data_IF_972197735973
#
_entry.id   IF_972197735973
#
_cell.length_a   1.000
_cell.length_b   1.000
_cell.length_c   1.000
_cell.angle_alpha   90.00
_cell.angle_beta   90.00
_cell.angle_gamma   90.00
#
_symmetry.space_group_name_H-M   'P 1'
#
loop_
_entity.id
_entity.type
_entity.pdbx_description
1 polymer ?
2 non-polymer ?
3 non-polymer ?
4 non-polymer ?
5 non-polymer ?
6 non-polymer ?
7 water ?
#
# COMPACT_ATOMS: atom_id res chain seq x y z
N UNK A 1 -7.30 -1.48 19.39
CA UNK A 1 -6.40 -0.70 18.54
C UNK A 1 -5.06 -1.41 18.36
N UNK A 2 -4.74 -1.75 17.10
CA UNK A 2 -3.46 -2.37 16.76
C UNK A 2 -2.31 -1.37 16.75
N UNK A 3 -1.13 -1.81 16.29
CA UNK A 3 0.04 -0.92 16.32
C UNK A 3 -0.10 0.28 15.38
N UNK A 4 0.46 1.40 15.82
CA UNK A 4 0.54 2.60 15.00
C UNK A 4 1.98 3.12 14.98
N UNK A 5 2.31 3.91 13.96
CA UNK A 5 3.57 4.66 13.98
C UNK A 5 3.50 5.68 15.10
N UNK A 6 4.58 5.86 15.83
CA UNK A 6 4.62 6.80 16.93
C UNK A 6 5.34 8.08 16.51
N UNK A 7 5.17 8.43 15.25
CA UNK A 7 5.72 9.65 14.69
C UNK A 7 4.86 10.01 13.48
N UNK A 8 4.95 11.26 13.05
CA UNK A 8 4.14 11.71 11.91
C UNK A 8 4.91 11.93 10.63
N UNK A 9 6.23 11.74 10.67
CA UNK A 9 7.05 11.81 9.47
C UNK A 9 7.50 10.39 9.15
N UNK A 10 7.08 9.89 8.01
CA UNK A 10 7.31 8.50 7.65
C UNK A 10 7.97 8.44 6.28
N UNK A 11 9.08 7.71 6.15
CA UNK A 11 9.70 7.59 4.84
C UNK A 11 9.36 6.27 4.16
N UNK A 12 9.43 6.29 2.84
CA UNK A 12 9.27 5.07 2.07
C UNK A 12 10.36 4.95 1.02
N UNK A 13 10.66 3.73 0.62
CA UNK A 13 11.61 3.52 -0.46
C UNK A 13 11.10 2.43 -1.37
N UNK A 14 11.25 2.62 -2.67
CA UNK A 14 10.88 1.61 -3.65
C UNK A 14 12.11 0.73 -3.89
N UNK A 15 12.07 -0.47 -3.33
CA UNK A 15 13.21 -1.41 -3.37
C UNK A 15 13.53 -1.86 -4.77
N UNK A 16 12.49 -2.10 -5.55
CA UNK A 16 12.62 -2.58 -6.91
C UNK A 16 11.36 -2.27 -7.69
N UNK A 17 11.44 -2.39 -9.02
CA UNK A 17 10.36 -2.00 -9.92
C UNK A 17 9.85 -3.15 -10.76
N UNK A 18 8.53 -3.31 -10.81
CA UNK A 18 7.94 -4.28 -11.72
C UNK A 18 8.28 -3.92 -13.16
N UNK A 19 8.62 -4.92 -13.99
CA UNK A 19 8.86 -4.62 -15.41
C UNK A 19 7.54 -4.40 -16.16
N UNK A 20 6.41 -4.61 -15.49
CA UNK A 20 5.10 -4.44 -16.13
C UNK A 20 4.81 -3.01 -16.53
N UNK A 21 5.44 -2.06 -15.83
CA UNK A 21 5.12 -0.64 -15.97
C UNK A 21 6.37 0.20 -16.17
N UNK A 22 6.19 1.40 -16.72
CA UNK A 22 7.25 2.40 -16.75
C UNK A 22 7.64 2.77 -15.33
N UNK A 23 8.93 2.97 -15.10
CA UNK A 23 9.41 3.31 -13.77
C UNK A 23 8.71 4.58 -13.25
N UNK A 24 8.55 5.55 -14.12
CA UNK A 24 7.89 6.81 -13.74
C UNK A 24 6.46 6.56 -13.29
N UNK A 25 5.80 5.60 -13.91
CA UNK A 25 4.40 5.31 -13.59
C UNK A 25 4.29 4.61 -12.22
N UNK A 26 5.29 3.80 -11.88
CA UNK A 26 5.32 3.17 -10.56
C UNK A 26 5.51 4.25 -9.48
N UNK A 27 6.51 5.10 -9.65
CA UNK A 27 6.73 6.21 -8.73
C UNK A 27 5.46 7.02 -8.52
N UNK A 28 4.78 7.34 -9.62
CA UNK A 28 3.58 8.17 -9.54
C UNK A 28 2.46 7.46 -8.78
N UNK A 29 2.23 6.19 -9.09
CA UNK A 29 1.17 5.43 -8.42
C UNK A 29 1.41 5.40 -6.93
N UNK A 30 2.65 5.11 -6.54
CA UNK A 30 2.97 5.01 -5.14
C UNK A 30 2.85 6.35 -4.42
N UNK A 31 3.39 7.43 -5.02
CA UNK A 31 3.27 8.73 -4.43
C UNK A 31 1.81 9.16 -4.27
N UNK A 32 0.99 8.91 -5.28
CA UNK A 32 -0.42 9.27 -5.20
C UNK A 32 -1.15 8.44 -4.14
N UNK A 33 -0.78 7.16 -4.00
CA UNK A 33 -1.37 6.33 -2.95
C UNK A 33 -1.06 6.84 -1.54
N UNK A 34 0.17 7.27 -1.28
CA UNK A 34 0.48 7.86 0.02
C UNK A 34 -0.32 9.14 0.24
N UNK A 35 -0.48 9.93 -0.82
CA UNK A 35 -1.17 11.20 -0.73
C UNK A 35 -2.62 11.02 -0.28
N UNK A 36 -3.26 9.95 -0.74
CA UNK A 36 -4.61 9.65 -0.33
C UNK A 36 -4.74 9.64 1.21
N UNK A 37 -3.77 9.01 1.87
CA UNK A 37 -3.80 8.89 3.32
C UNK A 37 -3.30 10.16 4.01
N UNK A 38 -2.31 10.81 3.42
CA UNK A 38 -1.82 12.06 3.99
C UNK A 38 -2.91 13.14 4.01
N UNK A 39 -3.80 13.09 3.02
CA UNK A 39 -4.88 14.07 2.89
C UNK A 39 -5.89 14.08 4.04
N UNK A 40 -5.94 13.02 4.83
CA UNK A 40 -6.93 12.91 5.92
C UNK A 40 -6.32 12.61 7.29
N UNK A 41 -4.99 12.74 7.39
CA UNK A 41 -4.28 12.54 8.66
C UNK A 41 -3.17 13.60 8.83
N UNK A 42 -2.50 13.61 9.99
CA UNK A 42 -1.31 14.46 10.16
C UNK A 42 -0.05 13.89 9.54
N UNK A 43 -0.14 12.71 8.92
CA UNK A 43 1.05 12.02 8.42
C UNK A 43 1.63 12.64 7.15
N UNK A 44 2.96 12.67 7.10
CA UNK A 44 3.66 13.07 5.89
C UNK A 44 4.61 11.97 5.46
N UNK A 45 4.71 11.81 4.16
CA UNK A 45 5.50 10.72 3.58
C UNK A 45 6.52 11.30 2.62
N UNK A 46 7.76 10.85 2.74
CA UNK A 46 8.83 11.27 1.84
C UNK A 46 9.51 10.04 1.27
N UNK A 47 9.71 10.05 -0.04
CA UNK A 47 10.45 9.02 -0.77
C UNK A 47 11.95 9.21 -0.57
N UNK A 48 12.64 8.15 -0.18
CA UNK A 48 14.09 8.18 -0.15
C UNK A 48 14.62 7.07 -1.06
N UNK A 49 15.77 7.32 -1.68
CA UNK A 49 16.38 6.37 -2.62
C UNK A 49 17.52 5.62 -1.97
N UNK A 50 17.84 6.03 -0.74
CA UNK A 50 18.93 5.47 0.06
C UNK A 50 18.64 5.74 1.53
N UNK A 51 19.25 4.97 2.43
CA UNK A 51 19.05 5.18 3.85
C UNK A 51 18.11 4.13 4.36
N UNK A 52 17.45 4.42 5.48
CA UNK A 52 16.58 3.45 6.15
C UNK A 52 15.12 3.91 6.16
N UNK A 53 14.38 3.51 5.15
CA UNK A 53 12.99 3.88 5.05
C UNK A 53 12.12 3.10 6.06
N UNK A 54 11.05 3.73 6.52
CA UNK A 54 10.07 3.02 7.34
C UNK A 54 9.29 1.98 6.54
N UNK A 55 8.81 2.38 5.37
CA UNK A 55 7.99 1.51 4.53
C UNK A 55 8.77 1.15 3.29
N UNK A 56 9.20 -0.10 3.20
CA UNK A 56 9.83 -0.58 1.98
C UNK A 56 8.75 -1.14 1.04
N UNK A 57 8.77 -0.68 -0.20
CA UNK A 57 7.88 -1.14 -1.24
C UNK A 57 8.63 -2.15 -2.12
N UNK A 58 8.10 -3.37 -2.21
CA UNK A 58 8.79 -4.46 -2.87
C UNK A 58 7.88 -5.17 -3.86
N UNK A 59 8.41 -5.54 -5.03
CA UNK A 59 7.72 -6.47 -5.94
C UNK A 59 8.47 -7.79 -5.86
N UNK A 60 7.76 -8.88 -5.58
CA UNK A 60 8.42 -10.17 -5.43
C UNK A 60 7.46 -11.28 -5.80
N UNK A 61 8.00 -12.49 -5.88
CA UNK A 61 7.29 -13.62 -6.47
C UNK A 61 7.25 -14.79 -5.49
N UNK A 62 6.11 -15.48 -5.42
CA UNK A 62 6.01 -16.72 -4.67
C UNK A 62 6.52 -16.63 -3.24
N UNK A 63 7.35 -17.60 -2.84
CA UNK A 63 7.99 -17.57 -1.54
C UNK A 63 9.14 -16.59 -1.64
N UNK A 64 9.05 -15.49 -0.88
CA UNK A 64 9.96 -14.37 -1.07
C UNK A 64 10.57 -13.89 0.24
N UNK A 65 10.74 -14.80 1.19
CA UNK A 65 11.53 -14.50 2.36
C UNK A 65 10.77 -14.16 3.62
N UNK A 66 9.44 -14.25 3.56
CA UNK A 66 8.61 -14.04 4.75
C UNK A 66 7.55 -15.15 4.86
N UNK A 67 6.63 -15.03 5.81
CA UNK A 67 5.66 -16.11 6.02
C UNK A 67 4.35 -15.86 5.28
N UNK A 68 4.44 -15.05 4.24
CA UNK A 68 3.26 -14.68 3.49
C UNK A 68 3.55 -14.92 2.03
N UNK A 69 3.87 -16.16 1.67
CA UNK A 69 4.17 -16.49 0.28
C UNK A 69 3.03 -16.12 -0.67
N UNK A 70 3.39 -15.69 -1.86
CA UNK A 70 2.41 -15.38 -2.89
C UNK A 70 2.01 -16.65 -3.64
N UNK A 71 1.05 -16.51 -4.55
CA UNK A 71 0.32 -17.66 -5.07
C UNK A 71 0.19 -17.67 -6.59
N UNK A 72 1.08 -16.97 -7.30
CA UNK A 72 0.99 -16.86 -8.75
C UNK A 72 -0.07 -15.88 -9.18
N UNK A 73 -0.38 -15.83 -10.46
CA UNK A 73 -1.36 -14.86 -10.95
C UNK A 73 -2.74 -15.09 -10.32
N UNK A 74 -3.38 -14.00 -9.91
CA UNK A 74 -4.68 -14.07 -9.27
C UNK A 74 -4.58 -14.26 -7.77
N UNK A 75 -5.70 -14.50 -7.13
CA UNK A 75 -5.67 -14.72 -5.69
C UNK A 75 -5.13 -13.50 -4.95
N UNK A 76 -4.15 -13.72 -4.08
CA UNK A 76 -3.49 -12.62 -3.34
C UNK A 76 -2.78 -11.67 -4.29
N UNK A 77 -3.03 -10.38 -4.16
CA UNK A 77 -2.36 -9.42 -5.05
C UNK A 77 -1.13 -8.78 -4.40
N UNK A 78 -1.17 -8.68 -3.07
CA UNK A 78 -0.17 -7.95 -2.31
C UNK A 78 -0.44 -8.19 -0.83
N UNK A 79 0.53 -7.88 0.02
CA UNK A 79 0.28 -7.89 1.46
C UNK A 79 1.23 -6.90 2.10
N UNK A 80 0.93 -6.49 3.32
CA UNK A 80 1.75 -5.50 4.00
C UNK A 80 1.76 -5.75 5.50
N UNK A 81 2.89 -5.41 6.13
CA UNK A 81 3.04 -5.55 7.57
C UNK A 81 2.59 -4.27 8.26
N UNK A 82 1.96 -4.41 9.43
CA UNK A 82 1.57 -3.24 10.19
C UNK A 82 2.78 -2.51 10.75
N UNK A 83 2.57 -1.32 11.32
CA UNK A 83 3.66 -0.51 11.87
C UNK A 83 4.56 -1.26 12.86
N UNK A 84 5.86 -1.00 12.75
CA UNK A 84 6.86 -1.68 13.57
C UNK A 84 8.20 -1.54 12.88
N UNK A 85 9.25 -1.97 13.57
CA UNK A 85 10.60 -1.87 13.03
C UNK A 85 10.87 -2.95 12.01
N UNK A 86 11.94 -2.79 11.23
CA UNK A 86 12.36 -3.82 10.31
C UNK A 86 11.31 -4.08 9.24
N UNK A 87 10.82 -5.31 9.16
CA UNK A 87 9.81 -5.64 8.17
C UNK A 87 8.48 -4.92 8.43
N UNK A 88 8.29 -4.44 9.65
CA UNK A 88 7.09 -3.69 9.96
C UNK A 88 6.86 -2.58 8.94
N UNK A 89 5.61 -2.39 8.56
CA UNK A 89 5.27 -1.36 7.59
C UNK A 89 5.50 -1.71 6.12
N UNK A 90 6.29 -2.73 5.83
CA UNK A 90 6.68 -2.96 4.43
C UNK A 90 5.51 -3.51 3.60
N UNK A 91 5.47 -3.13 2.32
CA UNK A 91 4.37 -3.48 1.43
C UNK A 91 4.92 -4.28 0.26
N UNK A 92 4.42 -5.50 0.08
CA UNK A 92 4.90 -6.40 -0.94
C UNK A 92 3.83 -6.68 -1.99
N UNK A 93 4.20 -6.55 -3.26
CA UNK A 93 3.28 -6.70 -4.38
C UNK A 93 3.70 -7.93 -5.18
N UNK A 94 2.71 -8.76 -5.53
CA UNK A 94 2.98 -10.04 -6.18
C UNK A 94 3.31 -9.80 -7.65
N UNK A 95 4.56 -10.06 -8.02
CA UNK A 95 4.99 -9.82 -9.41
C UNK A 95 4.26 -10.72 -10.39
N UNK A 96 3.65 -11.80 -9.92
CA UNK A 96 2.90 -12.66 -10.84
C UNK A 96 1.60 -12.01 -11.33
N UNK A 97 1.24 -10.88 -10.74
CA UNK A 97 0.15 -10.06 -11.26
C UNK A 97 0.68 -9.19 -12.40
N UNK A 98 -0.21 -8.65 -13.23
CA UNK A 98 0.20 -7.68 -14.23
C UNK A 98 -0.22 -6.28 -13.78
N UNK A 99 0.76 -5.52 -13.29
CA UNK A 99 0.49 -4.21 -12.68
C UNK A 99 0.27 -3.18 -13.76
N UNK A 100 -0.76 -2.35 -13.61
CA UNK A 100 -1.04 -1.31 -14.61
C UNK A 100 -1.39 0.05 -14.02
N UNK A 101 -1.46 1.04 -14.91
CA UNK A 101 -1.87 2.39 -14.58
C UNK A 101 -3.37 2.53 -14.82
N UNK A 102 -4.01 1.45 -15.24
CA UNK A 102 -5.37 1.54 -15.77
C UNK A 102 -6.27 0.41 -15.29
N UNK A 103 -7.30 0.08 -16.05
CA UNK A 103 -8.31 -0.85 -15.60
C UNK A 103 -7.96 -2.30 -15.91
N UNK A 104 -7.03 -2.50 -16.84
CA UNK A 104 -6.58 -3.84 -17.18
C UNK A 104 -5.64 -4.36 -16.13
N UNK A 105 -5.43 -5.68 -16.12
CA UNK A 105 -4.59 -6.31 -15.11
C UNK A 105 -5.00 -5.87 -13.73
N UNK A 106 -4.01 -5.52 -12.91
CA UNK A 106 -4.30 -5.07 -11.55
C UNK A 106 -3.75 -3.66 -11.39
N UNK A 107 -4.62 -2.70 -11.09
CA UNK A 107 -4.18 -1.33 -10.94
C UNK A 107 -3.26 -1.14 -9.72
N UNK A 108 -2.05 -0.64 -9.95
CA UNK A 108 -1.08 -0.49 -8.87
C UNK A 108 -1.51 0.55 -7.83
N UNK A 109 -1.96 1.71 -8.30
CA UNK A 109 -2.41 2.77 -7.41
C UNK A 109 -3.47 2.27 -6.40
N UNK A 110 -4.52 1.67 -6.91
CA UNK A 110 -5.60 1.22 -6.01
C UNK A 110 -5.10 0.18 -5.02
N UNK A 111 -4.31 -0.76 -5.50
CA UNK A 111 -3.73 -1.78 -4.63
C UNK A 111 -2.82 -1.15 -3.59
N UNK A 112 -2.03 -0.17 -3.99
CA UNK A 112 -1.15 0.51 -3.06
C UNK A 112 -1.91 1.29 -2.00
N UNK A 113 -3.04 1.90 -2.34
CA UNK A 113 -3.83 2.58 -1.31
C UNK A 113 -4.23 1.58 -0.22
N UNK A 114 -4.76 0.44 -0.63
CA UNK A 114 -5.15 -0.63 0.30
C UNK A 114 -3.95 -1.11 1.15
N UNK A 115 -2.82 -1.37 0.49
CA UNK A 115 -1.67 -1.91 1.22
C UNK A 115 -1.10 -0.89 2.19
N UNK A 116 -1.03 0.37 1.78
CA UNK A 116 -0.53 1.41 2.67
C UNK A 116 -1.47 1.53 3.86
N UNK A 117 -2.77 1.34 3.64
CA UNK A 117 -3.71 1.25 4.76
C UNK A 117 -3.21 0.29 5.83
N UNK A 118 -2.83 -0.92 5.39
CA UNK A 118 -2.27 -1.91 6.30
C UNK A 118 -0.93 -1.41 6.91
N UNK A 119 -0.06 -0.81 6.10
CA UNK A 119 1.23 -0.33 6.60
C UNK A 119 1.05 0.72 7.70
N UNK A 120 -0.09 1.39 7.68
CA UNK A 120 -0.39 2.44 8.67
C UNK A 120 -1.18 1.86 9.86
N UNK A 121 -1.61 0.62 9.73
CA UNK A 121 -2.25 -0.04 10.86
C UNK A 121 -3.70 -0.45 10.70
N UNK A 122 -4.29 -0.22 9.53
CA UNK A 122 -5.68 -0.62 9.28
C UNK A 122 -5.79 -2.10 8.95
N UNK A 123 -6.86 -2.72 9.41
CA UNK A 123 -7.24 -4.05 8.97
C UNK A 123 -8.31 -3.92 7.90
N UNK A 124 -8.88 -5.04 7.50
CA UNK A 124 -9.92 -5.01 6.49
C UNK A 124 -11.24 -4.48 7.01
N UNK A 125 -12.05 -3.97 6.09
CA UNK A 125 -13.36 -3.41 6.39
C UNK A 125 -14.43 -4.27 5.74
N UNK A 126 -15.61 -4.30 6.33
CA UNK A 126 -16.71 -5.02 5.69
C UNK A 126 -17.59 -4.07 4.88
N UNK A 127 -17.19 -2.80 4.83
CA UNK A 127 -17.89 -1.79 4.04
C UNK A 127 -17.54 -1.98 2.56
N UNK A 128 -18.55 -2.31 1.73
CA UNK A 128 -18.24 -2.60 0.32
C UNK A 128 -17.65 -1.41 -0.43
N UNK A 129 -17.79 -0.21 0.11
CA UNK A 129 -17.25 0.98 -0.56
C UNK A 129 -15.83 1.30 -0.11
N UNK A 130 -15.38 0.59 0.92
CA UNK A 130 -14.07 0.89 1.51
C UNK A 130 -12.90 0.37 0.68
N UNK A 131 -11.84 1.16 0.60
CA UNK A 131 -10.63 0.68 -0.05
C UNK A 131 -10.03 -0.49 0.74
N UNK A 132 -10.32 -0.56 2.05
CA UNK A 132 -9.87 -1.67 2.89
C UNK A 132 -10.76 -2.93 2.81
N UNK A 133 -11.75 -2.93 1.91
CA UNK A 133 -12.54 -4.15 1.68
C UNK A 133 -11.58 -5.24 1.20
N UNK A 134 -11.88 -6.53 1.49
CA UNK A 134 -10.87 -7.56 1.25
C UNK A 134 -10.58 -7.86 -0.21
N UNK A 135 -11.50 -7.55 -1.11
CA UNK A 135 -11.31 -7.88 -2.53
C UNK A 135 -11.20 -6.68 -3.44
N UNK A 136 -10.34 -6.83 -4.44
CA UNK A 136 -10.05 -5.81 -5.43
C UNK A 136 -11.09 -5.81 -6.53
N UNK A 137 -11.51 -4.62 -6.93
CA UNK A 137 -12.30 -4.44 -8.13
C UNK A 137 -12.00 -3.04 -8.65
N UNK A 138 -11.59 -2.94 -9.90
CA UNK A 138 -11.21 -1.66 -10.46
C UNK A 138 -12.33 -0.63 -10.31
N UNK A 139 -11.96 0.56 -9.82
CA UNK A 139 -12.86 1.70 -9.86
C UNK A 139 -12.14 2.86 -10.52
N UNK A 140 -12.89 3.72 -11.20
CA UNK A 140 -12.32 4.83 -11.95
C UNK A 140 -11.32 5.58 -11.09
N UNK A 141 -10.07 5.57 -11.54
CA UNK A 141 -8.96 6.15 -10.80
C UNK A 141 -9.14 7.64 -10.59
N UNK A 142 -9.82 8.29 -11.52
CA UNK A 142 -9.98 9.74 -11.49
C UNK A 142 -11.04 10.19 -10.49
N UNK A 143 -11.95 9.30 -10.12
CA UNK A 143 -12.99 9.65 -9.17
C UNK A 143 -12.84 8.85 -7.88
N UNK A 144 -11.79 8.05 -7.79
CA UNK A 144 -11.57 7.27 -6.59
C UNK A 144 -11.55 8.12 -5.33
N UNK A 145 -12.17 7.63 -4.27
CA UNK A 145 -12.17 8.31 -2.97
C UNK A 145 -12.20 7.29 -1.85
N UNK A 146 -11.52 7.60 -0.74
CA UNK A 146 -11.67 6.80 0.47
C UNK A 146 -13.13 6.83 0.86
N UNK A 147 -13.63 5.73 1.41
CA UNK A 147 -14.98 5.74 1.95
C UNK A 147 -14.98 6.39 3.33
N UNK A 148 -16.17 6.74 3.82
CA UNK A 148 -16.31 7.27 5.18
C UNK A 148 -15.71 6.33 6.23
N UNK A 149 -15.83 5.03 6.01
CA UNK A 149 -15.30 4.05 6.94
C UNK A 149 -13.76 4.08 6.95
N UNK A 150 -13.15 4.20 5.78
CA UNK A 150 -11.69 4.28 5.71
C UNK A 150 -11.20 5.52 6.48
N UNK A 151 -11.89 6.64 6.29
CA UNK A 151 -11.48 7.89 6.92
C UNK A 151 -11.66 7.80 8.44
N UNK A 152 -12.79 7.24 8.86
CA UNK A 152 -13.01 7.00 10.28
C UNK A 152 -11.88 6.15 10.87
N UNK A 153 -11.55 5.05 10.18
CA UNK A 153 -10.52 4.15 10.67
C UNK A 153 -9.18 4.83 10.84
N UNK A 154 -8.75 5.55 9.82
CA UNK A 154 -7.41 6.13 9.87
C UNK A 154 -7.35 7.31 10.84
N UNK A 155 -8.44 8.08 10.92
CA UNK A 155 -8.48 9.20 11.87
C UNK A 155 -8.56 8.71 13.32
N UNK A 156 -8.99 7.47 13.52
CA UNK A 156 -9.01 6.91 14.86
C UNK A 156 -7.60 6.50 15.30
N UNK A 157 -6.72 6.25 14.34
CA UNK A 157 -5.34 5.87 14.63
C UNK A 157 -4.39 7.05 14.73
N UNK A 158 -4.63 8.10 13.93
CA UNK A 158 -3.73 9.25 13.87
C UNK A 158 -4.46 10.57 13.97
N UNK A 159 -3.92 11.48 14.78
CA UNK A 159 -4.49 12.80 14.96
C UNK A 159 -5.41 12.91 16.17
X LIG B 1 -5.54 -6.44 2.64
X LIG C 1 5.95 -10.54 1.61
X LIG D 1 9.87 -1.28 7.61
X LIG E 1 4.16 -8.85 -13.35
X LIG F 1 -1.26 -13.63 -6.70
X LIG G 1 -3.83 -9.02 0.44
X LIG G 1 -3.78 -8.24 1.75
X LIG G 1 -3.43 -7.11 1.75
X LIG G 1 -4.57 -8.76 2.85
X LIG G 1 -4.75 -8.06 4.03
X LIG H 1 -5.98 -7.47 -1.16
X LIG H 1 -6.00 -8.74 -2.05
X LIG H 1 -5.01 -9.07 -2.65
X LIG H 1 -5.51 -6.23 -1.91
X LIG H 1 -6.23 -4.27 -3.32
X LIG H 1 -7.18 -3.27 -3.77
X LIG H 1 -8.53 -3.31 -3.21
X LIG H 1 -6.59 -5.23 -2.39
X LIG H 1 -9.54 -2.26 -3.68
X LIG H 1 -9.44 -1.74 -5.08
X LIG H 1 -10.32 -0.78 -5.53
X LIG H 1 -11.40 -0.81 -3.30
X LIG H 1 -10.48 -1.82 -2.84
X LIG H 1 -11.31 -0.29 -4.64
X LIG H 1 -8.92 -4.31 -2.26
X LIG H 1 -7.98 -5.28 -1.82
X LIG H 1 -7.28 -9.43 -2.18
X LIG H 1 -7.38 -10.58 -3.08
X LIG H 1 -8.14 -10.16 -4.32
X LIG H 1 -9.06 -9.38 -4.23
X LIG H 1 -8.12 -11.76 -2.41
X LIG H 1 -7.44 -12.51 -1.28
X LIG H 1 -8.30 -13.55 -0.56
X LIG H 1 -8.90 -13.24 0.41
X LIG H 1 -8.01 -14.89 -0.75
X LIG H 1 -7.98 -10.94 -5.54
X LIG H 1 -8.86 -10.63 -6.63
X LIG H 1 -10.30 -10.96 -6.29
X LIG H 1 -10.55 -11.93 -5.66
X LIG H 1 -8.46 -11.24 -7.99
X LIG H 1 -8.19 -10.26 -9.14
X LIG H 1 -9.35 -9.58 -9.89
X LIG H 1 -10.45 -9.99 -9.75
X LIG H 1 -9.09 -8.68 -10.94
X LIG H 1 -11.32 -10.08 -6.80
X LIG I 1 -14.22 -8.06 10.79
X LIG I 1 -14.98 -7.41 9.80
X LIG I 1 -14.23 -6.61 8.74
X LIG I 1 -13.40 -7.31 7.86
X LIG I 1 -13.89 -8.40 7.13
X LIG I 1 -14.51 -8.16 5.76
X LIG I 1 -15.45 -9.21 5.66
X LIG J 1 9.60 4.70 18.29
X LIG J 1 8.41 4.11 18.71
X LIG J 1 8.07 2.73 18.14
X LIG J 1 7.08 2.64 17.15
X LIG J 1 7.44 2.81 15.81
X LIG J 1 7.28 1.61 14.88
X LIG J 1 8.22 0.58 14.98
#
# INVERSE_FOLDING_TARGET
MGPVWRKHYITYRINNYTPDMNREDVDYAIRKAFQVWSNVTPLKFSKINTGMADILVVFARGAHGDDHAFDGKGGILAHAFGPGSGIGGDAHFDEDEFWTTHSGGTNLFLTAVHEIGHSLGLGHSSDPKAVMFPTYKYVDINTFRLSADDIRGIQSLYG
ZN ZN
ZN ZN
CA CA
CA CA
CA CA
HAE C1 C2 O2 N O
EEF C1 C2 O2 C14 C15 C16 C17 C18 C19 C20 C21 C22 C23 C27 C30 C31 N1 C3 C9 O1 C4 C5 C8 O7 O6 N2 C10 C13 O5 C11 C12 C32 O34 O33 N3
P6G O10 C11 C12 O13 C14 C15 O16
P6G O10 C11 C12 O13 C14 C15 O16
#
